data_IF_727683084544
#
_entry.id   IF_727683084544
#
_cell.length_a   1.000
_cell.length_b   1.000
_cell.length_c   1.000
_cell.angle_alpha   90.00
_cell.angle_beta   90.00
_cell.angle_gamma   90.00
#
_symmetry.space_group_name_H-M   'P 1'
#
loop_
_entity.id
_entity.type
_entity.pdbx_description
1 polymer ?
#
# COMPACT_ATOMS: atom_id res chain seq x y z
N UNK A 1 0.56 -22.42 -4.55
CA UNK A 1 -0.62 -21.94 -4.13
C UNK A 1 -0.33 -21.11 -2.77
N UNK A 2 -0.94 -19.43 -3.30
CA UNK A 2 -0.27 -18.80 -1.87
C UNK A 2 -1.43 -18.71 -0.83
N UNK A 3 -0.89 -18.93 0.60
CA UNK A 3 -2.03 -18.57 1.48
C UNK A 3 -2.06 -17.13 1.21
N UNK A 4 -3.49 -16.61 1.64
CA UNK A 4 -4.15 -15.52 1.86
C UNK A 4 -3.48 -14.75 2.84
N UNK A 5 -2.37 -14.82 2.75
CA UNK A 5 -1.53 -13.18 3.15
C UNK A 5 0.09 -13.29 4.21
N UNK A 6 1.17 -12.74 3.79
CA UNK A 6 1.95 -13.62 4.21
C UNK A 6 2.03 -12.08 5.98
N UNK A 7 2.22 -13.21 6.78
CA UNK A 7 2.36 -12.59 8.56
C UNK A 7 3.51 -12.62 8.60
N UNK A 8 4.23 -11.74 9.31
CA UNK A 8 5.59 -11.98 10.06
C UNK A 8 5.23 -12.18 11.66
N UNK A 9 5.44 -13.08 12.17
CA UNK A 9 4.90 -13.08 13.25
C UNK A 9 5.72 -11.86 14.58
N UNK A 10 4.73 -11.39 15.32
CA UNK A 10 5.10 -10.23 15.72
C UNK A 10 6.42 -10.60 17.27
N UNK A 11 6.90 -9.67 17.28
CA UNK A 11 8.91 -9.67 17.97
C UNK A 11 7.81 -8.75 19.34
N UNK A 12 7.52 -9.88 20.51
CA UNK A 12 7.03 -9.55 21.13
C UNK A 12 8.37 -8.34 22.51
N UNK A 13 7.56 -7.54 23.78
CA UNK A 13 8.36 -6.82 24.72
C UNK A 13 9.13 -6.00 24.12
N UNK A 14 9.03 -5.09 23.11
CA UNK A 14 9.68 -4.49 22.43
C UNK A 14 9.72 -2.71 23.29
N UNK A 15 10.59 -2.61 23.59
CA UNK A 15 10.61 -1.33 24.74
C UNK A 15 10.57 0.26 23.80
N UNK A 16 10.77 -0.06 22.59
CA UNK A 16 11.09 0.93 21.81
C UNK A 16 9.73 1.40 21.05
N UNK A 17 9.99 2.86 20.43
CA UNK A 17 8.40 3.51 19.61
C UNK A 17 8.75 2.35 18.61
N UNK A 18 6.81 2.25 17.82
CA UNK A 18 7.09 1.40 16.30
C UNK A 18 6.35 2.19 16.15
N UNK A 19 6.80 2.68 14.34
CA UNK A 19 5.71 2.84 13.07
C UNK A 19 5.36 2.33 12.25
N UNK A 20 4.34 2.60 11.89
CA UNK A 20 3.54 1.91 10.83
C UNK A 20 3.92 2.28 9.82
N UNK A 21 4.47 1.44 8.58
CA UNK A 21 4.06 1.79 7.00
C UNK A 21 2.56 1.35 6.14
N UNK A 22 1.71 1.98 6.03
CA UNK A 22 0.49 1.36 5.73
C UNK A 22 0.22 1.39 3.82
N UNK A 23 0.06 0.31 3.05
CA UNK A 23 -0.40 0.73 1.57
C UNK A 23 -1.79 1.06 1.48
N UNK A 24 -2.41 2.45 2.04
CA UNK A 24 -3.50 2.47 1.33
C UNK A 24 -4.15 1.89 -0.22
N UNK A 25 -5.44 1.58 -0.31
CA UNK A 25 -5.65 0.85 -1.50
C UNK A 25 -4.80 0.53 -2.39
N UNK A 26 -4.06 -0.82 -1.90
CA UNK A 26 -2.74 -1.63 -2.63
C UNK A 26 -3.19 -2.34 -3.50
N UNK A 27 -4.39 -3.25 -3.13
CA UNK A 27 -4.55 -3.97 -4.37
C UNK A 27 -5.62 -2.98 -5.71
N UNK A 28 -6.18 -1.97 -5.36
CA UNK A 28 -6.85 -1.10 -6.54
C UNK A 28 -5.42 -0.33 -7.38
N UNK A 29 -4.04 -0.38 -6.68
CA UNK A 29 -3.10 -0.11 -7.05
C UNK A 29 -2.39 -1.04 -7.99
N UNK A 30 -2.42 -2.14 -7.67
CA UNK A 30 -1.67 -3.27 -8.21
C UNK A 30 -2.27 -3.28 -9.43
N UNK A 31 -3.88 -3.94 -9.55
CA UNK A 31 -4.55 -3.67 -10.56
C UNK A 31 -4.43 -2.97 -11.60
N UNK A 32 -4.51 -1.70 -11.35
CA UNK A 32 -4.51 -0.24 -12.35
C UNK A 32 -2.84 -0.47 -13.26
N UNK A 33 -1.42 -0.33 -12.03
CA UNK A 33 -0.29 -0.58 -12.24
C UNK A 33 -0.07 -1.49 -13.30
N UNK A 34 -0.30 -2.76 -13.17
CA UNK A 34 -0.47 -4.28 -13.99
C UNK A 34 -1.17 -4.26 -15.26
N UNK A 35 -2.33 -3.11 -15.41
CA UNK A 35 -3.46 -3.50 -16.02
C UNK A 35 -4.03 -4.86 -16.11
N UNK A 36 -4.30 -5.05 -14.49
CA UNK A 36 -4.70 -6.61 -13.96
C UNK A 36 -6.01 -7.16 -14.60
N UNK A 37 -6.68 -7.74 -15.63
CA UNK A 37 -7.78 -8.06 -15.79
C UNK A 37 -7.92 -9.40 -16.74
N UNK A 38 -9.18 -9.90 -16.47
CA UNK A 38 -9.55 -10.85 -17.36
C UNK A 38 -8.87 -11.37 -19.00
N UNK A 39 -9.49 -10.08 -19.87
CA UNK A 39 -9.26 -10.15 -21.28
C UNK A 39 -7.86 -9.35 -21.31
N UNK A 40 -7.06 -9.26 -20.51
CA UNK A 40 -5.39 -8.51 -20.50
C UNK A 40 -4.29 -9.73 -19.63
N UNK A 41 -5.00 -11.22 -19.78
CA UNK A 41 -3.85 -11.84 -19.43
C UNK A 41 -3.44 -12.65 -20.49
N UNK A 42 -2.08 -12.95 -20.10
CA UNK A 42 -1.13 -13.31 -21.27
C UNK A 42 -0.48 -14.40 -20.28
N UNK A 43 -0.28 -15.84 -21.02
CA UNK A 43 0.94 -16.99 -20.67
C UNK A 43 2.19 -16.05 -20.41
N UNK A 44 3.15 -16.65 -19.18
CA UNK A 44 4.12 -16.16 -18.72
C UNK A 44 5.00 -16.91 -20.23
N UNK A 45 4.81 -18.09 -20.91
CA UNK A 45 5.52 -18.48 -22.17
C UNK A 45 5.64 -17.58 -23.05
N UNK A 46 4.89 -16.38 -23.38
CA UNK A 46 4.86 -15.40 -24.12
C UNK A 46 6.04 -14.73 -24.70
N UNK A 47 6.74 -14.84 -25.53
CA UNK A 47 8.27 -14.02 -26.25
C UNK A 47 7.89 -12.74 -26.51
N UNK A 48 7.00 -12.21 -25.65
CA UNK A 48 6.57 -10.26 -26.23
C UNK A 48 7.03 -9.90 -24.65
N UNK A 49 8.28 -9.04 -25.08
CA UNK A 49 9.01 -8.43 -24.24
C UNK A 49 8.17 -7.37 -23.70
N UNK A 50 7.11 -7.17 -24.54
CA UNK A 50 6.03 -5.45 -24.30
C UNK A 50 4.72 -6.04 -23.49
N UNK A 51 5.25 -6.33 -22.14
CA UNK A 51 4.29 -6.77 -21.43
C UNK A 51 4.82 -6.76 -19.80
N UNK A 52 3.56 -6.21 -19.15
CA UNK A 52 3.80 -6.27 -17.54
C UNK A 52 3.88 -7.45 -16.84
N UNK A 53 4.66 -7.90 -16.33
CA UNK A 53 5.05 -9.33 -15.60
C UNK A 53 5.06 -9.18 -14.36
N UNK A 54 4.35 -9.79 -13.85
CA UNK A 54 4.21 -9.88 -12.40
C UNK A 54 5.38 -11.15 -12.10
N UNK A 55 6.63 -10.76 -10.88
CA UNK A 55 7.89 -11.06 -10.89
C UNK A 55 7.94 -11.39 -9.56
N UNK A 56 8.95 -12.69 -8.46
CA UNK A 56 8.73 -12.65 -6.78
C UNK A 56 10.33 -13.43 -7.38
N UNK A 57 11.20 -13.15 -7.11
CA UNK A 57 12.78 -13.15 -6.62
C UNK A 57 13.44 -13.97 -7.73
N UNK A 58 13.01 -13.50 -8.90
CA UNK A 58 12.65 -13.90 -10.52
C UNK A 58 11.87 -14.99 -11.52
N UNK A 59 10.95 -15.71 -10.03
CA UNK A 59 9.71 -16.48 -10.81
C UNK A 59 8.76 -15.38 -11.21
N UNK A 60 8.52 -15.71 -12.69
CA UNK A 60 7.79 -15.14 -13.21
C UNK A 60 6.40 -16.13 -12.93
N UNK A 61 5.24 -15.48 -12.62
CA UNK A 61 4.15 -15.93 -12.70
C UNK A 61 3.40 -15.91 -13.90
N UNK A 62 3.01 -14.28 -14.15
CA UNK A 62 2.70 -14.42 -15.94
C UNK A 62 2.43 -12.93 -16.17
N UNK A 63 1.67 -12.66 -17.42
CA UNK A 63 2.08 -11.44 -18.16
C UNK A 63 0.96 -10.70 -17.94
N UNK A 64 0.51 -9.55 -18.48
CA UNK A 64 -0.67 -8.84 -18.73
C UNK A 64 0.22 -7.91 -20.08
N UNK A 65 -0.93 -7.39 -20.79
CA UNK A 65 -1.13 -6.72 -22.02
C UNK A 65 -1.23 -4.95 -21.35
N UNK A 66 -0.19 -4.17 -21.33
CA UNK A 66 0.13 -3.02 -20.94
C UNK A 66 -1.19 -2.40 -21.47
N UNK A 67 -1.71 -1.18 -20.63
CA UNK A 67 -2.46 -0.62 -21.28
C UNK A 67 -1.77 1.15 -21.82
N UNK A 68 -0.42 1.08 -21.64
CA UNK A 68 0.85 2.48 -22.18
C UNK A 68 -0.32 3.98 -21.99
N UNK A 69 -1.38 3.87 -20.98
CA UNK A 69 -2.07 5.33 -21.28
C UNK A 69 -3.21 5.43 -22.10
N UNK A 70 -3.31 4.36 -22.76
CA UNK A 70 -4.04 4.09 -23.61
C UNK A 70 -5.55 3.66 -23.52
N UNK A 71 -6.71 4.63 -23.16
CA UNK A 71 -7.84 4.64 -22.11
C UNK A 71 -8.12 3.34 -23.20
N UNK A 72 -8.04 2.56 -24.41
CA UNK A 72 -9.11 1.59 -25.23
C UNK A 72 -8.13 0.48 -24.92
N UNK A 73 -7.29 -0.14 -24.28
CA UNK A 73 -6.22 -0.70 -24.38
C UNK A 73 -6.71 -1.22 -22.67
N UNK A 74 -7.06 -0.05 -21.74
CA UNK A 74 -7.45 -0.47 -20.09
C UNK A 74 -8.34 -1.60 -20.15
N UNK A 75 -7.86 -2.63 -18.90
CA UNK A 75 -8.70 -3.24 -18.80
C UNK A 75 -9.98 -2.86 -18.19
N UNK A 76 -11.01 -3.87 -17.87
CA UNK A 76 -12.33 -3.15 -17.10
C UNK A 76 -11.83 -2.76 -15.40
N UNK A 77 -11.37 -3.61 -14.99
CA UNK A 77 -10.70 -3.74 -13.68
C UNK A 77 -9.66 -2.43 -13.15
N UNK A 78 -8.97 -2.09 -13.93
CA UNK A 78 -8.30 -1.13 -14.06
C UNK A 78 -8.67 0.00 -14.57
N UNK A 79 -9.45 0.18 -15.17
CA UNK A 79 -10.29 1.40 -15.57
C UNK A 79 -11.38 1.96 -14.37
N UNK A 80 -11.80 0.52 -13.64
CA UNK A 80 -12.70 1.12 -12.45
C UNK A 80 -12.27 1.48 -11.36
N UNK A 81 -10.84 0.70 -11.01
CA UNK A 81 -10.11 1.21 -9.83
C UNK A 81 -9.76 3.04 -10.52
N UNK A 82 -9.35 2.88 -11.60
CA UNK A 82 -8.43 4.14 -11.99
C UNK A 82 -9.37 5.38 -11.56
N UNK A 83 -10.84 5.30 -12.04
CA UNK A 83 -11.73 6.19 -12.01
C UNK A 83 -12.33 6.23 -10.47
N UNK A 84 -12.42 5.29 -9.73
CA UNK A 84 -12.41 5.46 -8.43
C UNK A 84 -11.51 6.09 -7.35
N UNK A 85 -10.14 6.10 -8.19
CA UNK A 85 -9.24 6.69 -7.40
C UNK A 85 -8.61 7.90 -7.79
N UNK A 86 -9.26 8.35 -8.55
CA UNK A 86 -9.50 9.55 -9.29
C UNK A 86 -10.56 10.63 -8.72
N UNK A 87 -11.90 9.84 -8.93
CA UNK A 87 -13.13 10.17 -7.85
C UNK A 87 -12.75 10.81 -6.13
N UNK A 88 -11.56 9.49 -5.69
CA UNK A 88 -11.22 9.97 -4.18
C UNK A 88 -10.36 11.37 -3.97
N UNK A 89 -9.17 10.98 -4.65
CA UNK A 89 -8.63 12.28 -4.98
C UNK A 89 -9.32 13.63 -5.03
N UNK A 90 -10.43 13.40 -5.84
CA UNK A 90 -10.74 14.86 -6.26
C UNK A 90 -11.68 15.17 -4.94
N UNK A 91 -12.50 14.49 -3.71
CA UNK A 91 -12.62 14.25 -2.72
C UNK A 91 -11.70 14.60 -1.87
N UNK A 92 -10.36 14.58 -1.51
CA UNK A 92 -9.44 14.95 -0.70
C UNK A 92 -9.20 16.09 -1.03
N UNK A 93 -9.09 16.48 -2.30
CA UNK A 93 -8.81 18.11 -3.03
C UNK A 93 -10.26 18.56 -1.83
N UNK A 94 -11.06 18.24 -2.42
CA UNK A 94 -12.40 19.09 -1.57
C UNK A 94 -12.83 19.39 -0.07
N UNK A 95 -12.29 18.24 0.58
CA UNK A 95 -11.84 18.18 2.25
C UNK A 95 -11.03 19.60 2.54
N UNK A 96 -9.89 19.77 1.83
CA UNK A 96 -8.94 20.79 2.15
C UNK A 96 -9.33 21.96 1.91
N UNK A 97 -10.37 21.88 0.52
CA UNK A 97 -10.68 23.41 0.60
C UNK A 97 -12.22 23.89 1.31
N UNK A 98 -12.94 22.81 2.16
CA UNK A 98 -14.13 23.26 2.98
C UNK A 98 -13.74 23.14 4.08
N UNK A 99 -13.08 22.84 4.76
CA UNK A 99 -11.82 22.89 6.49
C UNK A 99 -12.70 23.60 7.25
N UNK A 100 -13.69 24.20 7.21
CA UNK A 100 -14.72 25.68 8.04
C UNK A 100 -16.18 24.97 7.52
N UNK A 101 -16.37 24.11 6.54
CA UNK A 101 -17.91 23.95 6.40
C UNK A 101 -17.91 22.93 6.84
N UNK A 102 -18.74 22.40 8.01
CA UNK A 102 -18.91 21.25 8.86
C UNK A 102 -19.48 20.33 8.03
N UNK A 103 -20.69 20.78 7.28
CA UNK A 103 -21.64 20.03 6.56
C UNK A 103 -20.95 19.53 5.15
N UNK A 104 -20.27 19.92 4.32
CA UNK A 104 -19.27 19.73 3.35
C UNK A 104 -18.30 19.15 3.48
N UNK A 105 -17.66 19.52 5.05
CA UNK A 105 -16.39 18.53 4.99
C UNK A 105 -17.02 17.05 5.69
N UNK A 106 -17.96 16.92 6.80
CA UNK A 106 -18.70 15.39 6.60
C UNK A 106 -19.17 15.00 5.34
N UNK A 107 -19.55 15.66 4.73
CA UNK A 107 -19.98 14.73 3.26
C UNK A 107 -19.19 14.51 2.34
N UNK A 108 -17.92 15.04 1.62
CA UNK A 108 -16.43 14.37 1.28
C UNK A 108 -15.82 13.42 1.71
N UNK A 109 -15.92 14.07 3.24
CA UNK A 109 -15.35 12.47 4.23
C UNK A 109 -16.03 11.41 4.25
N UNK A 110 -17.32 11.36 4.29
CA UNK A 110 -18.14 10.00 4.16
C UNK A 110 -17.93 9.32 2.41
N UNK A 111 -18.19 10.79 1.62
CA UNK A 111 -17.81 10.01 -0.06
C UNK A 111 -16.31 9.21 -0.19
N UNK A 112 -15.29 10.23 0.41
CA UNK A 112 -13.57 9.77 0.78
C UNK A 112 -13.89 8.29 1.04
N UNK A 113 -14.47 7.58 2.11
CA UNK A 113 -14.71 6.40 2.79
C UNK A 113 -15.40 5.73 1.76
N UNK A 114 -16.59 6.00 1.44
CA UNK A 114 -17.22 5.03 0.36
C UNK A 114 -16.78 4.44 -0.46
N UNK A 115 -15.80 5.91 -1.12
CA UNK A 115 -15.17 5.34 -2.97
C UNK A 115 -13.61 4.75 -2.18
N UNK A 116 -13.45 4.58 -0.92
CA UNK A 116 -12.34 3.52 -0.47
C UNK A 116 -12.54 1.96 -0.68
N UNK A 117 -14.19 2.06 -0.06
CA UNK A 117 -14.45 0.60 0.46
C UNK A 117 -14.92 0.01 -1.15
N UNK A 118 -14.94 0.87 -2.13
CA UNK A 118 -15.57 0.32 -3.35
C UNK A 118 -14.78 -0.11 -4.20
N UNK A 119 -13.36 0.50 -4.11
CA UNK A 119 -11.62 0.39 -4.41
C UNK A 119 -11.47 -0.51 -4.17
N UNK A 120 -11.33 -1.11 -2.80
CA UNK A 120 -10.97 -2.35 -2.19
C UNK A 120 -12.17 -4.05 -2.68
N UNK A 121 -13.43 -3.47 -2.73
CA UNK A 121 -14.40 -4.04 -3.08
C UNK A 121 -13.86 -5.19 -4.38
N UNK A 122 -13.22 -4.10 -5.87
CA UNK A 122 -13.05 -4.54 -6.94
C UNK A 122 -12.43 -5.62 -6.84
N UNK A 123 -11.41 -5.89 -6.10
CA UNK A 123 -10.35 -7.19 -5.85
C UNK A 123 -11.36 -8.48 -5.64
N UNK A 124 -12.13 -7.87 -4.07
CA UNK A 124 -12.58 -9.02 -3.67
C UNK A 124 -13.94 -9.57 -4.89
N UNK A 125 -14.31 -8.61 -5.09
CA UNK A 125 -15.51 -9.60 -6.67
C UNK A 125 -14.63 -10.60 -7.38
N UNK A 126 -13.37 -10.12 -7.77
CA UNK A 126 -13.16 -11.34 -8.57
C UNK A 126 -12.22 -12.74 -7.72
N UNK A 127 -12.51 -12.56 -6.32
CA UNK A 127 -12.19 -13.73 -5.99
C UNK A 127 -13.72 -14.69 -5.39
N UNK A 128 -14.79 -13.49 -5.63
CA UNK A 128 -16.03 -14.25 -5.12
C UNK A 128 -16.75 -15.31 -6.47
N UNK A 129 -16.66 -16.44 -6.50
CA UNK A 129 -16.64 -17.14 -7.40
C UNK A 129 -18.40 -17.37 -7.68
N UNK A 130 -19.45 -16.69 -8.03
CA UNK A 130 -20.31 -16.45 -8.48
C UNK A 130 -20.57 -15.29 -9.20
N UNK A 131 -19.51 -14.17 -8.85
CA UNK A 131 -19.11 -12.62 -9.71
C UNK A 131 -19.05 -13.31 -11.24
N UNK A 132 -19.32 -12.14 -11.85
CA UNK A 132 -19.19 -12.24 -13.22
C UNK A 132 -17.49 -11.64 -13.76
N UNK A 133 -16.92 -11.24 -12.86
CA UNK A 133 -15.42 -10.74 -12.75
C UNK A 133 -14.66 -12.09 -11.92
N UNK A 134 -15.17 -13.00 -11.36
CA UNK A 134 -14.78 -14.09 -11.12
C UNK A 134 -13.29 -14.49 -11.82
N UNK A 135 -11.98 -14.82 -11.26
CA UNK A 135 -11.03 -15.87 -12.29
C UNK A 135 -9.86 -15.86 -11.11
N UNK A 136 -9.65 -17.32 -10.95
CA UNK A 136 -8.75 -17.39 -9.55
C UNK A 136 -7.29 -17.01 -9.85
N UNK A 137 -6.64 -17.14 -11.33
CA UNK A 137 -5.39 -16.86 -11.73
C UNK A 137 -5.51 -14.81 -11.48
N UNK A 138 -6.66 -14.23 -11.60
CA UNK A 138 -6.25 -12.72 -11.70
C UNK A 138 -5.64 -12.35 -10.03
N UNK A 139 -6.77 -13.12 -9.34
CA UNK A 139 -6.45 -12.73 -7.37
C UNK A 139 -5.07 -12.98 -7.36
N UNK A 140 -4.83 -14.59 -7.72
CA UNK A 140 -3.49 -15.35 -7.28
C UNK A 140 -2.44 -14.16 -7.83
N UNK A 141 -2.36 -14.00 -8.57
CA UNK A 141 -1.67 -12.94 -9.36
C UNK A 141 -1.16 -11.17 -8.67
N UNK A 142 -2.75 -10.31 -7.98
CA UNK A 142 -2.67 -9.35 -7.79
C UNK A 142 -1.79 -10.32 -6.26
N UNK A 143 -2.48 -11.01 -5.29
CA UNK A 143 -1.90 -10.95 -4.66
C UNK A 143 -0.10 -11.21 -4.35
N UNK A 144 0.12 -12.21 -5.84
CA UNK A 144 1.81 -12.40 -5.76
C UNK A 144 2.02 -11.26 -6.09
N UNK A 145 1.80 -10.52 -6.60
CA UNK A 145 2.61 -8.80 -6.74
C UNK A 145 2.44 -8.30 -5.47
N UNK A 146 1.34 -8.26 -4.62
CA UNK A 146 1.39 -7.50 -3.62
C UNK A 146 2.23 -7.59 -2.42
N UNK A 147 2.59 -9.24 -2.30
CA UNK A 147 3.80 -9.81 -1.71
C UNK A 147 5.11 -9.58 -2.03
N UNK A 148 4.93 -9.98 -3.60
CA UNK A 148 6.74 -9.41 -4.18
C UNK A 148 7.01 -8.24 -3.58
N UNK A 149 5.82 -6.98 -3.63
CA UNK A 149 6.46 -5.54 -3.56
C UNK A 149 6.64 -5.39 -2.29
N UNK A 150 5.79 -6.22 -0.54
CA UNK A 150 6.37 -5.95 0.08
C UNK A 150 7.58 -6.73 0.80
N UNK A 151 7.94 -7.77 0.09
CA UNK A 151 9.49 -8.35 0.53
C UNK A 151 10.06 -7.22 0.05
N UNK A 152 10.18 -6.49 -1.08
CA UNK A 152 11.01 -5.98 -1.17
C UNK A 152 11.04 -4.35 -0.24
N UNK A 153 10.52 -4.15 0.12
CA UNK A 153 9.79 -3.26 0.86
C UNK A 153 10.76 -3.57 2.25
N UNK A 154 10.51 -4.51 2.58
CA UNK A 154 11.11 -5.50 3.92
C UNK A 154 12.49 -4.95 3.64
N UNK A 155 12.74 -6.07 2.94
CA UNK A 155 14.66 -5.91 2.69
C UNK A 155 14.84 -4.36 3.28
N UNK A 156 14.23 -3.67 1.60
CA UNK A 156 14.54 -2.17 1.89
C UNK A 156 15.14 -1.67 3.31
N UNK A 157 13.87 -1.64 4.21
CA UNK A 157 13.73 -1.28 6.21
C UNK A 157 14.80 -2.13 6.50
N UNK A 158 15.22 -3.37 6.37
CA UNK A 158 16.10 -3.83 7.13
C UNK A 158 17.69 -3.77 6.49
N UNK A 159 18.12 -3.84 5.49
CA UNK A 159 18.96 -3.13 5.09
C UNK A 159 19.59 -1.50 5.61
N UNK A 160 18.19 -0.45 5.78
CA UNK A 160 18.73 0.71 6.55
C UNK A 160 18.86 0.11 7.90
N UNK A 161 19.05 -1.08 8.13
CA UNK A 161 18.99 -1.10 9.96
C UNK A 161 17.87 -1.03 10.37
N UNK A 162 16.81 -0.76 10.20
CA UNK A 162 15.62 -0.69 10.94
C UNK A 162 15.05 -1.83 11.74
N UNK A 163 14.36 -2.19 12.34
CA UNK A 163 13.96 -3.46 13.14
C UNK A 163 12.80 -3.51 12.53
N UNK A 164 12.22 -4.47 11.85
CA UNK A 164 10.76 -5.46 11.68
C UNK A 164 10.43 -6.11 12.57
N UNK A 165 9.04 -5.15 12.96
CA UNK A 165 8.28 -5.96 14.25
C UNK A 165 7.54 -6.96 13.82
N UNK A 166 6.57 -6.55 12.89
CA UNK A 166 5.62 -7.19 12.89
C UNK A 166 5.29 -7.10 11.32
N UNK A 167 4.50 -7.80 10.30
CA UNK A 167 4.24 -7.07 8.78
C UNK A 167 2.82 -7.90 8.88
N UNK A 168 1.82 -7.28 8.20
CA UNK A 168 0.41 -7.38 7.87
C UNK A 168 0.09 -7.53 6.59
N UNK A 169 -0.70 -7.70 5.78
CA UNK A 169 -0.83 -8.15 4.08
C UNK A 169 -0.85 -7.13 3.55
N UNK A 170 -0.67 -5.37 4.19
CA UNK A 170 -1.00 -4.43 3.38
C UNK A 170 0.35 -3.26 4.22
N UNK A 171 0.35 -4.01 5.49
CA UNK A 171 1.48 -2.88 6.22
C UNK A 171 2.75 -3.76 6.71
N UNK A 172 3.92 -2.66 7.32
CA UNK A 172 5.14 -2.88 7.51
C UNK A 172 4.89 -1.90 9.04
N UNK A 173 5.75 -2.43 10.29
CA UNK A 173 5.74 -1.99 11.73
C UNK A 173 6.60 -2.29 11.72
N UNK A 174 8.04 -1.08 12.09
CA UNK A 174 9.36 -1.36 12.17
C UNK A 174 9.61 -0.50 13.25
N UNK A 175 10.68 -0.48 14.03
CA UNK A 175 11.29 0.59 15.01
C UNK A 175 12.38 0.95 14.72
N UNK A 176 12.97 1.92 15.20
CA UNK A 176 13.97 3.04 14.63
C UNK A 176 15.25 2.21 15.06
N UNK A 177 16.60 2.55 14.54
CA UNK A 177 17.84 2.14 14.98
C UNK A 177 18.18 2.93 15.94
N UNK A 178 19.31 2.11 16.90
CA UNK A 178 19.79 3.00 18.31
C UNK A 178 20.12 4.22 17.98
N UNK A 179 21.29 4.53 17.23
CA UNK A 179 21.53 5.66 16.79
C UNK A 179 21.06 6.54 16.81
N UNK A 180 19.61 6.47 16.46
CA UNK A 180 18.37 7.86 15.89
C UNK A 180 18.05 8.40 17.11
N UNK A 181 17.55 7.34 18.60
CA UNK A 181 17.28 7.64 19.92
C UNK A 181 18.79 8.35 20.50
N UNK A 182 19.54 7.67 20.39
CA UNK A 182 20.86 8.82 20.86
C UNK A 182 21.44 10.04 20.00
N UNK A 183 20.71 9.85 18.81
CA UNK A 183 20.79 11.53 18.18
C UNK A 183 19.90 12.71 18.72
N UNK A 184 18.35 11.89 19.29
CA UNK A 184 17.50 12.64 19.64
C UNK A 184 17.42 12.82 21.12
N UNK A 185 17.98 12.55 22.13
CA UNK A 185 18.52 12.11 23.47
C UNK A 185 19.33 13.88 23.25
N UNK A 186 20.71 13.73 22.76
CA UNK A 186 21.38 14.99 23.08
C UNK A 186 20.61 16.31 23.07
N UNK A 187 19.81 16.59 22.21
CA UNK A 187 18.85 17.95 22.00
C UNK A 187 18.20 17.91 23.46
N UNK A 188 17.32 16.95 23.85
CA UNK A 188 16.48 16.77 25.20
C UNK A 188 17.13 16.61 26.17
N UNK A 189 18.11 16.35 26.24
CA UNK A 189 18.87 16.70 27.94
C UNK A 189 19.89 18.42 27.54
N UNK A 190 20.06 18.70 26.61
CA UNK A 190 20.47 19.80 26.19
C UNK A 190 19.55 20.69 26.93
N UNK A 191 18.37 20.98 26.28
CA UNK A 191 16.78 21.61 27.03
C UNK A 191 16.68 21.34 28.04
N UNK A 192 16.86 20.43 28.72
CA UNK A 192 16.50 20.21 29.79
C UNK A 192 17.56 20.55 31.21
N UNK A 193 18.97 20.89 30.87
CA UNK A 193 19.70 21.48 31.30
C UNK A 193 19.68 22.77 31.12
N UNK A 194 19.14 23.46 29.99
CA UNK A 194 19.02 25.02 30.06
C UNK A 194 17.57 25.36 30.63
N UNK A 195 16.69 24.60 30.95
CA UNK A 195 15.64 25.03 31.45
C UNK A 195 15.85 25.03 33.24
N UNK A 196 16.73 23.67 33.33
CA UNK A 196 17.61 23.73 35.21
C UNK A 196 18.14 24.92 35.61
N UNK A 197 19.14 25.30 34.13
CA UNK A 197 19.80 26.21 34.95
C UNK A 197 19.14 27.85 34.67
N UNK A 198 17.94 27.80 33.73
CA UNK A 198 16.95 28.91 33.97
C UNK A 198 16.40 29.40 35.57
N UNK A 199 15.83 27.88 35.98
CA UNK A 199 15.33 27.85 37.20
C UNK A 199 15.92 28.00 38.48
N UNK A 200 17.40 28.15 38.23
CA UNK A 200 18.21 27.91 39.47
C UNK A 200 18.86 29.88 39.56
N UNK A 201 18.35 30.74 38.77
CA UNK A 201 18.45 32.54 38.75
C UNK A 201 17.59 32.94 38.73
N UNK A 202 17.05 32.57 39.53
CA UNK A 202 15.72 33.50 40.05
C UNK A 202 15.45 33.05 41.68
#
# INVERSE_FOLDING_TARGET
>A
MYDEGLVIPLIKNIKRPVADVNFTLYYPYAIIQNNISLKKYVSKDSTNHHLNTIIDNAIVYDKFLPYDNNINKIGIMAFICKELLKNQNDAKQKIKLFKNDETKLLYYTSLLNALKIFANSVYSETDYRYSLLYHEEVVLLVIAFCQATLKMMINFVREQGFIVVYEDTDSVFYSLPESYFTELSIPLVYYQKKNIRKNRSN
#
